data_IF_399285947104
#
_entry.id   IF_399285947104
#
_cell.length_a   1.000
_cell.length_b   1.000
_cell.length_c   1.000
_cell.angle_alpha   90.00
_cell.angle_beta   90.00
_cell.angle_gamma   90.00
#
_symmetry.space_group_name_H-M   'P 1'
#
loop_
_entity.id
_entity.type
_entity.pdbx_description
1 polymer ?
#
# COMPACT_ATOMS: atom_id res chain seq x y z
N UNK A 1 -1.86 11.64 9.63
CA UNK A 1 -3.12 10.91 9.40
C UNK A 1 -2.79 9.47 9.46
N UNK A 2 -3.20 8.66 10.59
CA UNK A 2 -3.43 7.27 10.74
C UNK A 2 -4.54 6.79 9.73
N UNK A 3 -3.25 5.44 8.77
CA UNK A 3 -3.49 4.83 7.79
C UNK A 3 -4.09 3.52 8.18
N UNK A 4 -5.23 2.90 8.43
CA UNK A 4 -5.58 1.15 8.56
C UNK A 4 -4.61 0.70 7.23
N UNK A 5 -3.77 -0.70 7.89
CA UNK A 5 -3.59 -1.83 6.69
C UNK A 5 -4.14 -2.74 6.84
N UNK A 6 -4.11 -3.44 5.44
CA UNK A 6 -4.59 -4.84 5.21
C UNK A 6 -2.89 -5.69 4.87
N UNK A 7 -3.30 -7.05 5.90
CA UNK A 7 -1.97 -7.63 5.19
C UNK A 7 -2.33 -8.25 4.71
N UNK A 8 -2.05 -8.08 3.27
CA UNK A 8 -1.88 -9.25 2.32
C UNK A 8 -0.62 -10.56 2.23
N UNK A 9 -0.62 -11.52 2.21
CA UNK A 9 0.23 -12.17 2.23
C UNK A 9 1.70 -11.46 2.94
N UNK A 10 1.37 -11.02 3.47
CA UNK A 10 2.91 -10.16 4.39
C UNK A 10 3.07 -9.03 4.07
N UNK A 11 2.37 -8.75 3.12
CA UNK A 11 2.80 -7.34 2.20
C UNK A 11 1.86 -5.94 2.87
N UNK A 12 1.92 -4.75 3.66
CA UNK A 12 0.96 -4.07 4.59
C UNK A 12 0.38 -3.07 3.38
N UNK A 13 -0.90 -3.60 2.74
CA UNK A 13 -1.44 -2.64 2.38
C UNK A 13 -2.30 -1.68 2.39
N UNK A 14 -2.20 -0.23 2.70
CA UNK A 14 -2.85 0.84 2.62
C UNK A 14 -4.22 0.37 2.86
N UNK A 15 -5.29 0.86 3.82
CA UNK A 15 -6.78 1.15 3.49
C UNK A 15 -6.93 2.78 3.09
N UNK A 16 -7.18 2.62 1.97
CA UNK A 16 -7.25 4.28 1.46
C UNK A 16 -8.08 4.54 0.24
N UNK A 17 -8.83 5.23 0.11
CA UNK A 17 -9.53 5.34 -1.41
C UNK A 17 -8.70 7.01 -1.64
N UNK A 18 -8.62 6.80 -3.13
CA UNK A 18 -8.58 7.95 -3.90
C UNK A 18 -8.35 9.18 -3.13
N UNK A 19 -9.69 9.95 -2.69
CA UNK A 19 -9.40 10.95 -2.18
C UNK A 19 -8.41 10.81 -1.14
N UNK A 20 -8.53 10.49 -0.26
CA UNK A 20 -7.31 10.18 1.04
C UNK A 20 -6.20 10.44 0.68
N UNK A 21 -5.68 9.57 -0.04
CA UNK A 21 -4.85 9.41 -0.90
C UNK A 21 -4.20 10.95 -1.53
N UNK A 22 -5.27 11.50 -2.06
CA UNK A 22 -4.92 12.92 -2.67
C UNK A 22 -4.79 13.75 -1.39
N UNK A 23 -5.61 13.73 -0.65
CA UNK A 23 -5.36 14.14 1.00
C UNK A 23 -3.91 14.12 1.26
N UNK A 24 -3.53 12.92 1.61
CA UNK A 24 -2.31 12.65 1.98
C UNK A 24 -1.46 13.39 1.40
N UNK A 25 -1.26 13.10 0.02
CA UNK A 25 0.01 14.04 -0.49
C UNK A 25 0.26 15.16 -0.63
N UNK A 26 -1.37 15.81 -1.04
CA UNK A 26 -1.47 17.31 -0.58
C UNK A 26 -0.85 17.86 0.78
N UNK A 27 -0.98 17.55 1.38
CA UNK A 27 -0.59 17.58 2.54
C UNK A 27 0.95 17.83 3.13
N UNK A 28 1.75 16.85 2.66
CA UNK A 28 3.16 16.60 2.52
C UNK A 28 3.38 17.39 1.62
N UNK A 29 2.65 18.07 0.62
CA UNK A 29 3.59 18.69 -0.27
C UNK A 29 3.53 20.79 0.19
N UNK A 30 2.33 20.47 0.87
CA UNK A 30 1.82 21.85 1.88
C UNK A 30 2.66 22.28 3.13
N UNK A 31 2.96 20.94 3.68
CA UNK A 31 4.03 20.76 4.77
C UNK A 31 5.51 20.49 4.37
N UNK A 32 5.88 20.60 2.81
CA UNK A 32 6.93 21.14 2.78
C UNK A 32 7.89 19.34 3.48
N UNK A 33 7.19 18.66 3.56
CA UNK A 33 7.63 17.14 4.07
C UNK A 33 8.57 16.13 3.05
N UNK A 34 9.74 15.81 3.89
CA UNK A 34 10.57 14.96 2.86
C UNK A 34 9.98 14.11 1.89
N UNK A 35 10.58 13.88 0.60
CA UNK A 35 10.25 12.62 -0.59
C UNK A 35 9.71 11.77 0.06
N UNK A 36 8.38 10.95 0.00
CA UNK A 36 8.28 9.76 -0.60
C UNK A 36 8.14 9.01 -1.20
N UNK A 37 8.10 7.72 -0.82
CA UNK A 37 8.45 6.38 -1.80
C UNK A 37 6.66 5.77 -1.36
N UNK A 38 5.80 5.66 -2.49
CA UNK A 38 4.53 5.39 -2.74
C UNK A 38 4.75 3.83 -3.82
N UNK A 39 4.33 3.00 -3.35
CA UNK A 39 4.46 1.96 -4.34
C UNK A 39 2.89 1.39 -4.70
N UNK A 40 2.64 1.55 -5.70
CA UNK A 40 1.26 0.92 -6.19
C UNK A 40 1.56 -0.72 -6.49
N UNK A 41 1.16 -1.57 -5.20
CA UNK A 41 1.23 -2.77 -5.62
C UNK A 41 -0.16 -3.55 -5.94
N UNK A 42 -0.21 -4.15 -6.93
CA UNK A 42 -1.05 -4.75 -7.91
C UNK A 42 -1.11 -6.71 -7.60
N UNK A 43 -1.74 -7.96 -7.63
CA UNK A 43 -1.58 -9.00 -7.14
C UNK A 43 -0.46 -9.80 -7.70
N UNK A 44 0.17 -9.63 -8.81
CA UNK A 44 1.70 -9.95 -9.35
C UNK A 44 2.36 -9.89 -8.13
N UNK A 45 2.71 -7.83 -8.09
CA UNK A 45 3.92 -7.83 -7.39
C UNK A 45 3.77 -8.47 -5.83
N UNK A 46 2.56 -8.60 -5.27
CA UNK A 46 2.53 -9.04 -3.94
C UNK A 46 2.67 -10.73 -3.96
N UNK A 47 2.22 -10.98 -4.99
CA UNK A 47 2.57 -12.73 -4.76
C UNK A 47 4.11 -12.75 -4.75
N UNK A 48 4.50 -11.94 -5.94
CA UNK A 48 6.14 -12.28 -6.18
C UNK A 48 6.80 -11.81 -4.41
N UNK A 49 6.57 -10.86 -4.36
CA UNK A 49 7.16 -10.22 -2.85
C UNK A 49 6.87 -11.62 -1.82
N UNK A 50 6.15 -12.27 -1.34
CA UNK A 50 5.44 -13.48 -0.86
C UNK A 50 6.57 -14.57 -1.24
N UNK A 51 7.08 -14.44 -2.27
CA UNK A 51 8.02 -15.85 -2.78
C UNK A 51 9.54 -15.32 -2.79
N UNK A 52 9.84 -14.19 -2.71
CA UNK A 52 10.84 -13.74 -2.60
C UNK A 52 11.24 -12.13 -1.76
N UNK A 53 12.05 -12.71 -0.20
CA UNK A 53 12.23 -11.96 0.76
C UNK A 53 12.54 -10.87 0.92
N UNK A 54 14.00 -10.63 -0.20
CA UNK A 54 14.39 -9.77 -0.61
C UNK A 54 13.50 -8.29 -1.46
N UNK A 55 12.53 -8.89 -2.24
CA UNK A 55 11.25 -7.92 -2.23
C UNK A 55 10.52 -7.49 -1.81
N UNK A 56 10.33 -8.45 -0.26
CA UNK A 56 9.51 -8.13 0.50
C UNK A 56 9.81 -6.98 1.33
N UNK A 57 10.99 -6.86 1.75
CA UNK A 57 11.95 -6.25 2.41
C UNK A 57 11.92 -4.93 2.18
N UNK A 58 12.24 -4.89 0.57
CA UNK A 58 12.40 -3.49 -0.58
C UNK A 58 11.27 -2.94 -0.76
N UNK A 59 9.79 -3.50 -0.77
CA UNK A 59 8.67 -3.13 -0.76
C UNK A 59 8.11 -2.14 0.79
N UNK A 60 8.26 -3.06 1.59
CA UNK A 60 8.26 -2.60 2.72
C UNK A 60 8.51 -2.06 3.71
N UNK A 61 9.64 -0.71 2.97
CA UNK A 61 10.19 0.22 3.45
C UNK A 61 9.76 1.62 2.23
N UNK A 62 8.83 0.89 1.67
CA UNK A 62 7.66 1.90 1.22
C UNK A 62 7.36 3.08 2.30
N UNK A 63 7.22 4.54 2.13
CA UNK A 63 5.97 5.17 3.04
C UNK A 63 4.55 4.95 2.94
N UNK A 64 4.25 4.49 1.77
CA UNK A 64 2.86 3.89 1.73
C UNK A 64 2.64 2.91 0.62
N UNK A 65 1.74 1.92 0.71
CA UNK A 65 1.67 0.81 0.09
C UNK A 65 0.07 0.84 -0.22
N UNK A 66 -0.07 1.50 -1.80
CA UNK A 66 -1.50 1.69 -2.32
C UNK A 66 -2.18 0.34 -2.84
N UNK A 67 -3.22 -0.02 -3.11
CA UNK A 67 -3.84 -1.42 -3.78
C UNK A 67 -3.52 -1.23 -5.06
N UNK A 68 -3.31 -1.82 -6.01
CA UNK A 68 -3.59 -1.75 -7.21
C UNK A 68 -4.60 -2.59 -8.04
N UNK A 69 -5.52 -2.53 -8.67
CA UNK A 69 -5.70 -3.42 -9.49
C UNK A 69 -6.97 -4.34 -8.46
N UNK A 70 -8.32 -4.78 -9.59
CA UNK A 70 -8.74 -5.71 -8.68
C UNK A 70 -8.78 -6.97 -7.90
N UNK A 71 -7.71 -7.44 -8.09
CA UNK A 71 -7.60 -8.95 -7.71
C UNK A 71 -7.00 -8.18 -5.97
N UNK A 72 -6.37 -7.13 -5.86
CA UNK A 72 -5.89 -6.74 -4.12
C UNK A 72 -7.33 -6.73 -3.76
N UNK A 73 -8.32 -5.51 -4.26
CA UNK A 73 -9.34 -5.56 -3.63
C UNK A 73 -10.42 -6.52 -2.84
N UNK A 74 -10.15 -7.68 -4.50
CA UNK A 74 -10.91 -8.95 -3.64
C UNK A 74 -9.92 -9.54 -2.97
N UNK A 75 -8.98 -9.63 -2.60
CA UNK A 75 -8.24 -10.22 -1.44
C UNK A 75 -8.27 -9.82 0.06
N UNK A 76 -8.50 -8.48 -0.03
CA UNK A 76 -9.27 -7.16 0.96
C UNK A 76 -9.84 -7.86 1.38
N UNK A 77 -11.19 -7.75 0.42
CA UNK A 77 -12.60 -8.29 0.99
C UNK A 77 -12.59 -10.12 1.25
N UNK A 78 -11.72 -10.64 1.25
CA UNK A 78 -11.92 -12.19 1.52
C UNK A 78 -10.95 -12.31 3.00
N UNK A 79 -10.17 -11.38 3.41
CA UNK A 79 -9.81 -11.38 4.89
C UNK A 79 -10.23 -10.54 5.36
N UNK A 80 -11.26 -9.90 5.42
CA UNK A 80 -12.38 -9.25 6.14
C UNK A 80 -11.56 -7.97 6.85
N UNK A 81 -10.77 -7.34 5.77
CA UNK A 81 -10.15 -6.13 5.72
C UNK A 81 -9.78 -5.19 4.29
N UNK A 82 -11.60 -4.80 4.06
CA UNK A 82 -11.77 -4.04 2.75
C UNK A 82 -11.19 -2.41 2.61
#
# INVERSE_FOLDING_TARGET
MHIAKASILGIPVAQINMEQLLTWVEKRIEERQPPAHVVTANAEIIYRAWRDQQLAHLIQQADLITADGSGVIWAGKKLNTP
#
